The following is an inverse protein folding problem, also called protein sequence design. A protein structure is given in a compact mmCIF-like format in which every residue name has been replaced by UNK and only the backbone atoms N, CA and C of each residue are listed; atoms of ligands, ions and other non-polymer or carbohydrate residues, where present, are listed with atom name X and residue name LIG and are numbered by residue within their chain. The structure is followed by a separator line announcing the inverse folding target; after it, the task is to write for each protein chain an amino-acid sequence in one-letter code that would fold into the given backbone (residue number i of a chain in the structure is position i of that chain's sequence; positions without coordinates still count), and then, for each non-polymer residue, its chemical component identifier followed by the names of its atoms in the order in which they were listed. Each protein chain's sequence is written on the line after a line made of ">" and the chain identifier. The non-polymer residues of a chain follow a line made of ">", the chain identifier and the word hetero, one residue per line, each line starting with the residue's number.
data_IF_221293455544
#
_entry.id   IF_221293455544
#
_cell.length_a   1.000
_cell.length_b   1.000
_cell.length_c   1.000
_cell.angle_alpha   90.00
_cell.angle_beta   90.00
_cell.angle_gamma   90.00
#
_symmetry.space_group_name_H-M   'P 1'
#
loop_
_entity.id
_entity.type
_entity.pdbx_description
1 polymer ?
#
# COMPACT_ATOMS: atom_id res chain seq x y z
N UNK A 1 -8.09 -11.47 -10.96
CA UNK A 1 -7.90 -11.31 -9.99
C UNK A 1 -8.06 -9.65 -10.24
N UNK A 2 -8.56 -9.28 -8.91
CA UNK A 2 -9.00 -7.40 -9.67
C UNK A 2 -7.88 -6.18 -9.21
N UNK A 3 -7.71 -5.49 -10.31
CA UNK A 3 -6.46 -4.77 -10.29
C UNK A 3 -6.51 -3.59 -8.91
N UNK A 4 -5.51 -4.22 -7.63
CA UNK A 4 -5.57 -3.48 -6.91
C UNK A 4 -4.67 -2.14 -6.64
N UNK A 5 -4.80 -1.13 -6.87
CA UNK A 5 -3.74 0.04 -6.87
C UNK A 5 -3.66 0.39 -5.07
N UNK A 6 -2.12 0.59 -4.93
CA UNK A 6 -2.09 0.79 -3.37
C UNK A 6 -1.23 2.14 -3.72
N UNK A 7 -1.81 3.41 -3.06
CA UNK A 7 -1.39 4.14 -2.74
C UNK A 7 -0.28 4.56 -1.52
N UNK A 8 0.56 5.43 -1.23
CA UNK A 8 1.34 5.68 0.21
C UNK A 8 1.20 6.81 0.13
N UNK A 9 0.47 7.53 1.36
CA UNK A 9 0.91 9.26 2.10
C UNK A 9 1.86 9.06 2.92
N UNK A 10 2.34 9.58 2.99
CA UNK A 10 3.31 10.61 4.28
C UNK A 10 2.81 11.84 4.97
N UNK A 11 2.29 11.39 5.79
CA UNK A 11 2.03 12.81 6.80
C UNK A 11 3.24 13.47 7.63
N UNK A 12 3.82 15.02 7.43
CA UNK A 12 4.69 15.50 8.40
C UNK A 12 4.30 16.22 9.10
N UNK A 13 5.13 16.52 10.15
CA UNK A 13 4.54 17.68 11.10
C UNK A 13 4.57 18.81 10.35
N UNK A 14 3.51 19.97 10.85
CA UNK A 14 3.84 20.94 10.16
C UNK A 14 2.83 21.19 8.53
N UNK A 15 2.72 19.94 8.27
CA UNK A 15 1.68 19.99 6.54
C UNK A 15 0.50 19.33 6.55
N UNK A 16 -0.59 20.73 6.22
CA UNK A 16 -1.46 20.66 6.26
C UNK A 16 -2.60 19.15 5.58
N UNK A 17 -2.07 18.43 4.77
CA UNK A 17 -2.22 17.28 4.04
C UNK A 17 -1.14 16.30 3.70
N UNK A 18 -1.70 15.00 3.83
CA UNK A 18 -0.50 13.95 3.68
C UNK A 18 -0.10 14.30 2.37
N UNK A 19 1.37 13.90 1.75
CA UNK A 19 1.70 13.69 0.51
C UNK A 19 1.51 12.62 0.31
N UNK A 20 1.50 12.29 -1.44
CA UNK A 20 1.56 10.69 -2.37
C UNK A 20 3.22 10.24 -1.99
N UNK A 21 3.28 9.56 -1.74
CA UNK A 21 5.61 9.13 -1.85
C UNK A 21 4.93 8.14 -2.55
N UNK A 22 4.88 7.16 -2.72
CA UNK A 22 4.80 6.20 -3.64
C UNK A 22 2.92 5.20 -4.44
N UNK A 23 3.08 5.06 -5.39
CA UNK A 23 1.93 4.23 -6.11
C UNK A 23 2.62 3.03 -6.47
N UNK A 24 2.25 1.89 -6.10
CA UNK A 24 2.44 0.58 -6.54
C UNK A 24 1.30 0.14 -7.59
N UNK A 25 1.79 0.25 -8.82
CA UNK A 25 1.21 -0.25 -10.15
C UNK A 25 0.51 -1.67 -9.96
N UNK A 26 0.06 -1.92 -9.84
CA UNK A 26 -0.01 -3.61 -10.72
C UNK A 26 0.98 -4.88 -10.29
N UNK A 27 0.72 -5.27 -9.14
CA UNK A 27 1.90 -6.93 -9.07
C UNK A 27 1.18 -7.92 -8.28
N UNK A 28 0.24 -8.45 -9.22
CA UNK A 28 -0.98 -9.65 -8.59
C UNK A 28 0.15 -10.55 -7.70
N UNK A 29 1.72 -10.77 -7.78
CA UNK A 29 2.18 -11.50 -6.84
C UNK A 29 2.59 -11.72 -5.81
N UNK A 30 2.06 -10.57 -4.96
CA UNK A 30 2.04 -10.23 -3.56
C UNK A 30 0.36 -10.78 -3.01
N UNK A 31 -0.03 -11.21 -3.55
CA UNK A 31 -1.74 -11.62 -3.72
C UNK A 31 -2.05 -13.45 -3.77
N UNK A 32 -1.84 -13.84 -2.53
CA UNK A 32 -1.80 -15.16 -2.54
C UNK A 32 -3.36 -15.67 -2.38
N UNK A 33 -4.09 -16.59 -3.24
CA UNK A 33 -5.98 -17.44 -2.42
C UNK A 33 -5.34 -18.07 -2.00
N UNK A 34 -5.77 -18.07 -0.59
CA UNK A 34 -6.11 -18.49 0.65
C UNK A 34 -7.06 -20.04 0.07
N UNK A 35 -6.86 -21.54 0.20
CA UNK A 35 -7.80 -22.45 -0.03
C UNK A 35 -8.61 -22.82 0.85
N UNK A 36 -8.53 -22.04 1.92
CA UNK A 36 -8.88 -22.58 3.61
C UNK A 36 -10.49 -22.42 3.77
N UNK A 37 -11.10 -21.94 2.92
CA UNK A 37 -12.53 -21.42 3.31
C UNK A 37 -13.23 -21.92 1.64
N UNK A 38 -14.55 -22.74 2.27
CA UNK A 38 -15.51 -22.86 0.93
C UNK A 38 -15.61 -21.85 0.23
N UNK A 39 -15.27 -20.73 -0.02
CA UNK A 39 -15.08 -19.09 -1.13
C UNK A 39 -13.58 -18.83 -1.25
N UNK A 40 -12.87 -18.84 -2.54
CA UNK A 40 -11.68 -18.31 -2.68
C UNK A 40 -11.38 -16.87 -2.35
N UNK A 41 -11.28 -16.55 -0.91
CA UNK A 41 -10.72 -15.44 -0.22
C UNK A 41 -9.21 -14.84 -1.04
N UNK A 42 -8.95 -13.94 -1.49
CA UNK A 42 -7.66 -13.67 -1.99
C UNK A 42 -7.04 -12.71 -0.50
N UNK A 43 -6.12 -12.74 -0.34
CA UNK A 43 -5.10 -12.69 0.89
C UNK A 43 -4.16 -11.74 0.11
N UNK A 44 -3.61 -10.56 0.39
CA UNK A 44 -2.62 -9.75 -0.43
C UNK A 44 -1.89 -8.65 1.13
N UNK A 45 -0.51 -8.68 0.73
CA UNK A 45 0.27 -7.85 1.66
C UNK A 45 1.09 -7.20 0.36
N UNK A 46 0.82 -5.69 1.32
CA UNK A 46 1.35 -4.42 0.05
C UNK A 46 2.56 -3.68 1.34
N UNK A 47 3.97 -3.27 0.53
CA UNK A 47 5.13 -3.29 1.28
C UNK A 47 5.70 -2.29 0.46
N UNK A 48 5.69 -1.95 1.24
CA UNK A 48 6.31 0.07 1.07
C UNK A 48 8.05 -0.10 1.35
N UNK A 49 8.83 -0.65 0.05
CA UNK A 49 10.40 -0.90 0.56
C UNK A 49 11.08 0.71 1.13
N UNK A 50 11.36 1.44 2.05
CA UNK A 50 12.30 2.02 2.31
C UNK A 50 13.66 2.05 2.38
N UNK A 51 14.63 2.46 1.55
CA UNK A 51 16.05 2.15 1.53
C UNK A 51 16.79 3.63 2.66
N UNK A 52 18.01 3.85 3.05
CA UNK A 52 18.56 5.06 3.26
C UNK A 52 17.80 6.07 3.44
N UNK A 53 16.95 5.85 4.76
CA UNK A 53 16.83 7.15 5.27
C UNK A 53 17.02 8.23 6.20
N UNK A 54 16.55 9.29 5.84
CA UNK A 54 17.23 10.49 6.51
C UNK A 54 16.09 11.27 7.67
N UNK A 55 16.65 12.58 8.22
CA UNK A 55 15.81 12.97 8.77
C UNK A 55 14.14 13.45 8.38
N UNK A 56 14.46 14.24 7.00
CA UNK A 56 13.13 14.34 6.18
C UNK A 56 12.51 13.31 6.55
N UNK A 57 12.70 12.16 6.25
CA UNK A 57 11.66 10.94 5.99
C UNK A 57 10.72 10.40 7.37
N UNK A 58 11.23 11.36 8.21
CA UNK A 58 10.22 11.37 9.86
C UNK A 58 9.21 11.92 9.23
N UNK A 59 7.78 10.96 9.92
CA UNK A 59 6.40 11.07 9.47
C UNK A 59 5.53 10.03 9.76
N UNK A 60 4.63 10.48 9.76
CA UNK A 60 3.21 8.85 9.68
C UNK A 60 3.14 8.72 8.49
N UNK A 61 3.15 7.26 8.01
CA UNK A 61 2.98 7.04 6.98
C UNK A 61 1.62 6.08 6.61
N UNK A 62 0.83 6.11 5.77
CA UNK A 62 -1.12 5.97 5.24
C UNK A 62 -0.56 5.12 3.86
N UNK A 63 -1.43 3.53 4.10
CA UNK A 63 -1.83 3.28 2.78
C UNK A 63 -3.92 3.57 2.13
N UNK A 64 -3.73 3.39 1.05
CA UNK A 64 -4.85 3.52 0.77
C UNK A 64 -4.69 2.79 -0.60
N UNK A 65 -6.05 1.43 -0.55
CA UNK A 65 -6.06 0.67 -1.72
C UNK A 65 -7.41 0.56 -2.70
N UNK A 66 -7.19 1.21 -3.55
CA UNK A 66 -8.50 1.30 -4.73
C UNK A 66 -8.65 0.07 -5.35
N UNK A 67 -9.52 -1.03 -5.24
CA UNK A 67 -10.44 -1.80 -5.80
C UNK A 67 -11.63 -1.49 -7.27
N UNK A 68 -11.77 -1.80 -8.04
CA UNK A 68 -12.66 -1.56 -8.59
C UNK A 68 -13.22 -2.83 -8.80
N UNK A 69 -14.77 -2.97 -8.58
CA UNK A 69 -15.37 -4.06 -8.20
C UNK A 69 -16.28 -4.09 -9.40
#
# INVERSE_FOLDING_TARGET
>A
AGDHSVYWFRHRSGESHPGIIYTHGDRSDQCEKSPEAGSPTQSCVFNLPKRNLILSDAGTYYCAVAACG
#
